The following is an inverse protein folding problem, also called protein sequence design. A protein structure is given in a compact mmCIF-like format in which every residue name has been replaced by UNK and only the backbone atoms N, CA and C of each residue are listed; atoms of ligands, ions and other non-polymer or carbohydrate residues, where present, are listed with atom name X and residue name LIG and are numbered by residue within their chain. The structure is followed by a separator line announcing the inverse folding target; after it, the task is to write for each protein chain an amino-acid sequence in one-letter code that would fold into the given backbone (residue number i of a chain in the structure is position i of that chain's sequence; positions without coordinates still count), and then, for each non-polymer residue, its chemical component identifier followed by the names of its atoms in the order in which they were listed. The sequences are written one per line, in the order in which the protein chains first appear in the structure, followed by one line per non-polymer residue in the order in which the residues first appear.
data_IF_408545940823
#
_entry.id   IF_408545940823
#
_cell.length_a   1.000
_cell.length_b   1.000
_cell.length_c   1.000
_cell.angle_alpha   90.00
_cell.angle_beta   90.00
_cell.angle_gamma   90.00
#
_symmetry.space_group_name_H-M   'P 1'
#
loop_
_entity.id
_entity.type
_entity.pdbx_description
1 polymer ?
#
# COMPACT_ATOMS: atom_id res chain seq x y z
N UNK A 1 4.71 8.12 5.08
CA UNK A 1 4.88 7.56 4.36
C UNK A 1 4.73 5.96 4.52
N UNK A 2 4.42 4.98 4.92
CA UNK A 2 5.12 4.01 5.54
C UNK A 2 5.28 2.93 4.30
N UNK A 3 6.44 2.32 4.45
CA UNK A 3 7.04 1.12 3.39
C UNK A 3 5.92 0.59 2.17
N UNK A 4 5.09 -0.03 2.98
CA UNK A 4 4.16 -0.77 2.14
C UNK A 4 3.14 -0.32 1.15
N UNK A 5 2.88 1.30 1.47
CA UNK A 5 2.33 2.64 0.82
C UNK A 5 2.91 2.63 -0.93
N UNK A 6 3.82 2.33 -0.86
CA UNK A 6 4.57 2.15 -2.48
C UNK A 6 5.00 0.61 -2.43
N UNK A 7 4.29 0.24 -2.07
CA UNK A 7 4.75 -1.53 -2.71
C UNK A 7 4.08 -1.75 -3.75
N UNK A 8 5.08 -3.13 -4.87
CA UNK A 8 4.27 -2.85 -6.05
C UNK A 8 3.16 -4.25 -5.62
N UNK A 9 2.40 -4.20 -7.02
CA UNK A 9 1.04 -4.60 -6.85
C UNK A 9 1.41 -6.42 -6.62
N UNK A 10 2.49 -7.17 -6.44
CA UNK A 10 3.26 -7.73 -6.71
C UNK A 10 3.41 -8.24 -5.19
N UNK A 11 4.20 -7.60 -4.59
CA UNK A 11 4.63 -7.67 -3.09
C UNK A 11 3.63 -7.42 -2.04
N UNK A 12 2.21 -6.64 -2.25
CA UNK A 12 0.35 -6.68 -1.71
C UNK A 12 -0.18 -8.03 -1.87
N UNK A 13 0.09 -8.84 -3.36
CA UNK A 13 -0.39 -10.33 -3.51
C UNK A 13 0.25 -11.29 -2.11
N UNK A 14 1.50 -10.53 -2.35
CA UNK A 14 2.18 -11.83 -1.53
C UNK A 14 1.84 -11.90 0.08
N UNK A 15 1.79 -10.36 0.52
CA UNK A 15 1.25 -10.37 2.09
C UNK A 15 0.10 -10.71 2.76
N UNK A 16 -0.66 -10.52 1.25
CA UNK A 16 -2.37 -10.72 1.34
C UNK A 16 -2.62 -12.66 1.46
N UNK A 17 -1.18 -13.30 0.52
CA UNK A 17 -1.73 -14.74 0.88
C UNK A 17 -1.14 -14.96 2.45
N UNK A 18 0.06 -14.87 2.81
CA UNK A 18 0.42 -14.63 3.90
C UNK A 18 -0.64 -13.98 5.04
N UNK A 19 -1.47 -13.23 5.27
CA UNK A 19 -2.51 -13.11 6.02
C UNK A 19 -3.34 -14.10 5.62
N UNK A 20 -3.41 -14.66 4.55
CA UNK A 20 -4.90 -15.73 4.62
C UNK A 20 -4.15 -16.73 5.13
N UNK A 21 -3.32 -17.26 4.89
CA UNK A 21 -2.70 -18.39 5.32
C UNK A 21 -2.41 -18.48 7.37
N UNK A 22 -2.05 -17.46 7.60
CA UNK A 22 -2.25 -17.20 9.53
C UNK A 22 -3.01 -17.50 9.62
N UNK A 23 -4.62 -16.68 8.36
CA UNK A 23 -5.95 -16.49 9.25
C UNK A 23 -6.47 -17.59 9.08
N UNK A 24 -6.27 -18.80 8.41
CA UNK A 24 -6.78 -20.21 8.36
C UNK A 24 -6.34 -20.89 9.20
N UNK A 25 -4.66 -20.80 9.36
CA UNK A 25 -4.41 -21.60 10.72
C UNK A 25 -4.75 -21.07 11.89
N UNK A 26 -4.81 -19.59 12.31
CA UNK A 26 -5.32 -19.61 13.66
C UNK A 26 -6.21 -20.04 13.98
N UNK A 27 -7.67 -20.15 12.99
CA UNK A 27 -9.09 -20.42 12.89
C UNK A 27 -9.23 -21.75 13.16
N UNK A 28 -8.17 -22.69 12.83
CA UNK A 28 -8.22 -24.35 12.65
C UNK A 28 -9.41 -24.11 11.18
N UNK A 29 -9.27 -23.39 9.89
CA UNK A 29 -10.39 -22.91 9.13
C UNK A 29 -9.70 -24.37 8.19
N UNK A 30 -11.03 -25.05 8.08
CA UNK A 30 -10.96 -26.02 6.77
C UNK A 30 -10.64 -25.48 5.31
N UNK A 31 -10.49 -26.84 4.47
CA UNK A 31 -9.92 -25.98 3.34
C UNK A 31 -10.75 -25.24 2.01
N UNK A 32 -11.86 -25.51 2.61
CA UNK A 32 -12.83 -25.40 1.13
C UNK A 32 -13.61 -23.94 2.03
N UNK A 33 -13.21 -23.57 3.47
CA UNK A 33 -13.77 -22.27 3.58
C UNK A 33 -12.83 -20.78 2.68
N UNK A 34 -13.87 -20.19 2.04
CA UNK A 34 -13.34 -18.82 1.81
C UNK A 34 -12.64 -18.32 2.76
N UNK A 35 -11.26 -17.76 2.24
CA UNK A 35 -10.60 -16.81 3.21
C UNK A 35 -11.61 -15.16 3.49
N UNK A 36 -12.36 -15.25 2.80
CA UNK A 36 -13.49 -13.87 2.72
C UNK A 36 -14.26 -14.12 3.47
N UNK A 37 -14.91 -15.22 3.33
CA UNK A 37 -15.49 -15.41 4.71
C UNK A 37 -14.66 -15.32 6.16
N UNK A 38 -13.45 -16.06 5.78
CA UNK A 38 -12.93 -16.10 7.56
C UNK A 38 -12.33 -14.71 8.06
N UNK A 39 -12.42 -13.86 7.11
CA UNK A 39 -12.49 -12.13 7.27
C UNK A 39 -13.46 -11.56 7.55
N UNK A 40 -14.91 -11.94 6.81
CA UNK A 40 -15.64 -11.17 7.85
C UNK A 40 -16.20 -12.09 8.76
N UNK A 41 -16.25 -12.89 9.18
CA UNK A 41 -16.60 -13.79 10.52
C UNK A 41 -15.94 -13.28 11.72
N UNK A 42 -14.68 -13.05 11.35
CA UNK A 42 -13.44 -12.25 12.40
C UNK A 42 -13.55 -10.57 12.56
N UNK A 43 -14.40 -9.82 11.30
CA UNK A 43 -14.48 -8.34 11.12
C UNK A 43 -13.07 -8.24 11.22
N UNK A 44 -11.95 -8.88 10.47
CA UNK A 44 -10.55 -8.45 9.95
C UNK A 44 -10.28 -7.94 8.49
N UNK A 45 -10.42 -6.80 8.13
CA UNK A 45 -9.51 -5.91 6.75
C UNK A 45 -8.51 -6.97 6.02
N UNK A 46 -8.67 -6.70 4.99
CA UNK A 46 -7.68 -7.03 3.77
C UNK A 46 -6.63 -6.49 3.95
N UNK A 47 -5.34 -6.78 3.63
CA UNK A 47 -3.98 -5.85 3.63
C UNK A 47 -4.55 -4.48 2.45
N UNK A 48 -5.41 -5.17 1.52
CA UNK A 48 -5.81 -4.07 0.25
C UNK A 48 -6.79 -2.91 0.87
N UNK A 49 -7.30 -3.22 1.85
CA UNK A 49 -8.50 -2.39 2.33
C UNK A 49 -7.87 -1.41 3.38
N UNK A 50 -6.49 -2.25 3.95
CA UNK A 50 -5.76 -1.13 5.13
C UNK A 50 -4.85 -0.14 4.49
N UNK A 51 -4.44 -0.64 3.15
CA UNK A 51 -3.51 0.03 2.27
C UNK A 51 -4.41 1.29 1.90
N UNK A 52 -5.30 1.13 1.33
CA UNK A 52 -6.08 2.46 0.99
C UNK A 52 -6.54 2.90 2.21
N UNK A 53 -7.29 2.66 2.94
CA UNK A 53 -7.29 3.10 4.47
C UNK A 53 -6.58 3.96 5.11
N UNK A 54 -5.49 3.89 5.26
CA UNK A 54 -4.41 4.16 5.39
C UNK A 54 -3.68 5.23 3.96
N UNK A 55 -3.93 5.54 2.96
CA UNK A 55 -3.72 6.24 1.87
C UNK A 55 -4.57 7.45 2.16
N UNK A 56 -5.79 7.37 2.04
CA UNK A 56 -6.99 8.16 2.49
C UNK A 56 -6.63 8.95 4.00
N UNK A 57 -6.15 8.56 5.36
CA UNK A 57 -5.95 8.91 6.27
C UNK A 57 -4.84 9.72 5.75
N UNK A 58 -3.61 9.67 5.19
CA UNK A 58 -2.49 10.37 4.75
C UNK A 58 -2.75 11.14 3.82
N UNK A 59 -3.69 11.63 2.90
CA UNK A 59 -4.20 12.44 1.80
C UNK A 59 -5.07 13.57 2.70
N UNK A 60 -5.47 13.04 3.95
CA UNK A 60 -6.69 13.73 4.79
C UNK A 60 -5.61 14.21 5.75
N UNK A 61 -4.32 14.02 6.30
CA UNK A 61 -3.27 14.66 6.47
C UNK A 61 -2.45 15.87 5.97
N UNK A 62 -2.57 15.48 4.86
CA UNK A 62 -1.62 16.12 3.47
C UNK A 62 -2.44 17.62 3.46
N UNK A 63 -4.25 17.55 3.69
CA UNK A 63 -4.63 18.52 3.07
C UNK A 63 -4.78 19.33 4.13
N UNK A 64 -4.78 18.57 5.79
CA UNK A 64 -5.05 19.71 7.13
C UNK A 64 -3.85 20.21 7.12
N UNK A 65 -2.67 20.31 6.62
CA UNK A 65 -1.21 20.51 7.13
C UNK A 65 -0.99 21.83 6.81
N UNK A 66 -0.30 22.58 8.22
CA UNK A 66 -0.12 23.92 7.96
C UNK A 66 0.62 24.87 6.62
N UNK A 67 1.55 23.45 6.09
CA UNK A 67 1.97 23.79 5.05
C UNK A 67 1.31 23.49 3.47
N UNK A 68 0.80 24.69 2.90
CA UNK A 68 0.37 24.80 1.68
C UNK A 68 0.93 23.61 0.99
N UNK A 69 2.22 23.88 0.62
CA UNK A 69 3.26 22.95 -0.49
C UNK A 69 2.78 21.44 -0.22
N UNK A 70 2.15 21.03 0.82
CA UNK A 70 2.37 19.66 1.42
C UNK A 70 0.74 18.94 0.41
N UNK A 71 -0.26 19.86 0.54
CA UNK A 71 -1.31 19.84 -0.49
C UNK A 71 -1.33 19.64 -1.98
N UNK A 72 -0.02 19.94 -2.34
CA UNK A 72 0.45 19.71 -3.94
C UNK A 72 1.03 18.02 -3.89
N UNK A 73 1.83 17.91 -2.71
CA UNK A 73 2.35 16.56 -3.17
C UNK A 73 0.68 15.47 -3.63
N UNK A 74 -0.38 15.44 -3.69
CA UNK A 74 -1.62 14.57 -3.86
C UNK A 74 -1.75 14.45 -5.05
N UNK A 75 -0.96 15.65 -5.57
CA UNK A 75 -0.94 15.81 -7.49
C UNK A 75 0.18 14.29 -7.83
N UNK A 76 -0.17 13.40 -8.76
CA UNK A 76 0.36 12.46 -9.34
C UNK A 76 1.35 13.12 -10.57
N UNK A 77 2.89 13.25 -9.67
CA UNK A 77 3.82 13.89 -10.36
C UNK A 77 4.23 12.74 -11.72
N UNK A 78 4.10 13.76 -12.67
CA UNK A 78 4.15 12.62 -14.29
C UNK A 78 5.76 11.90 -14.11
N UNK A 79 5.61 10.35 -14.00
CA UNK A 79 6.62 9.52 -13.22
C UNK A 79 7.91 9.39 -14.48
N UNK A 80 8.49 11.05 -14.68
CA UNK A 80 9.73 10.64 -15.84
C UNK A 80 10.98 10.04 -15.60
N UNK A 81 11.41 9.49 -15.81
CA UNK A 81 12.60 8.93 -15.71
C UNK A 81 13.76 10.37 -15.57
N UNK A 82 14.76 10.41 -14.72
CA UNK A 82 15.85 11.48 -14.61
C UNK A 82 16.69 11.36 -15.81
N UNK A 83 17.12 12.66 -16.82
CA UNK A 83 17.96 12.18 -17.94
C UNK A 83 19.30 12.22 -17.14
N UNK A 84 19.88 11.11 -17.35
CA UNK A 84 21.52 11.04 -17.31
C UNK A 84 22.07 12.15 -17.67
N UNK A 85 22.65 12.90 -16.58
CA UNK A 85 23.69 14.03 -16.98
C UNK A 85 25.04 13.51 -17.62
N UNK A 86 24.98 13.91 -18.95
CA UNK A 86 26.83 13.54 -19.46
C UNK A 86 27.42 14.49 -18.82
N UNK A 87 28.09 14.39 -18.34
CA UNK A 87 29.44 15.05 -18.17
C UNK A 87 30.23 15.10 -18.97
N UNK A 88 30.51 16.18 -19.30
CA UNK A 88 31.30 17.20 -20.64
C UNK A 88 32.68 17.30 -20.10
N UNK A 89 32.98 16.39 -19.93
CA UNK A 89 34.54 16.56 -19.61
C UNK A 89 35.89 15.33 -20.79
N UNK A 90 35.51 15.60 -21.48
CA UNK A 90 37.20 15.20 -22.33
C UNK A 90 37.98 16.36 -22.67
N UNK A 91 38.59 16.33 -22.40
CA UNK A 91 40.55 16.82 -22.54
C UNK A 91 41.32 15.52 -22.88
#
# INVERSE_FOLDING_TARGET
MQLWGTASRSNITIIQRVQSYILKHITNAPWFIKTREIHENLNMPMVKDEISTHGDKYIKRLQKHPNKLAGQLTVPESIRRLKKRRDIFDH
#
